data_IF_066608312384
#
_entry.id   IF_066608312384
#
_cell.length_a   1.000
_cell.length_b   1.000
_cell.length_c   1.000
_cell.angle_alpha   90.00
_cell.angle_beta   90.00
_cell.angle_gamma   90.00
#
_symmetry.space_group_name_H-M   'P 1'
#
loop_
_entity.id
_entity.type
_entity.pdbx_description
1 polymer ?
#
# COMPACT_ATOMS: atom_id res chain seq x y z
N UNK A 1 -6.40 10.26 10.07
CA UNK A 1 -4.61 10.33 9.15
C UNK A 1 -4.80 8.89 8.87
N UNK A 2 -4.01 8.70 7.77
CA UNK A 2 -4.18 7.42 7.19
C UNK A 2 -2.03 7.15 6.94
N UNK A 3 -1.98 6.06 7.96
CA UNK A 3 -0.33 5.88 8.35
C UNK A 3 -0.19 4.89 7.83
N UNK A 4 1.73 4.57 7.47
CA UNK A 4 1.78 3.56 5.71
C UNK A 4 2.88 3.09 7.45
N UNK A 5 2.97 1.50 7.10
CA UNK A 5 3.22 0.06 7.90
C UNK A 5 4.49 -0.44 6.21
N UNK A 6 5.31 -0.22 5.89
CA UNK A 6 6.68 -0.71 4.69
C UNK A 6 6.91 -2.10 4.80
N UNK A 7 6.46 -3.25 4.70
CA UNK A 7 7.17 -4.69 4.76
C UNK A 7 7.88 -4.97 3.35
N UNK A 8 9.12 -4.99 3.22
CA UNK A 8 10.05 -5.57 1.76
C UNK A 8 10.85 -6.89 2.84
N UNK A 9 10.23 -7.55 2.00
CA UNK A 9 11.38 -9.18 2.12
C UNK A 9 12.75 -9.00 1.78
N UNK A 10 13.23 -8.36 2.70
CA UNK A 10 14.39 -8.60 3.37
C UNK A 10 14.53 -7.51 4.52
N UNK A 11 15.20 -8.72 5.47
CA UNK A 11 15.14 -7.83 6.84
C UNK A 11 15.91 -6.56 6.87
N UNK A 12 14.76 -5.19 7.04
CA UNK A 12 15.21 -3.95 7.38
C UNK A 12 13.66 -3.74 7.98
N UNK A 13 13.59 -4.10 9.40
CA UNK A 13 13.25 -2.48 10.44
C UNK A 13 14.13 -1.26 9.76
N UNK A 14 13.29 -0.66 9.32
CA UNK A 14 13.92 0.94 9.17
C UNK A 14 13.66 0.96 10.96
N UNK A 15 14.60 0.83 11.32
CA UNK A 15 15.29 1.90 12.39
C UNK A 15 16.17 2.78 11.76
N UNK A 16 15.82 3.91 10.51
CA UNK A 16 16.35 5.07 10.64
C UNK A 16 16.00 6.21 12.14
N UNK A 17 16.43 6.29 12.77
CA UNK A 17 16.51 8.01 13.26
C UNK A 17 16.76 8.93 12.31
N UNK A 18 14.94 9.62 12.31
CA UNK A 18 14.61 10.52 11.72
C UNK A 18 15.20 11.53 11.87
N UNK A 19 16.58 11.98 11.33
CA UNK A 19 17.06 13.44 11.24
C UNK A 19 16.22 14.34 11.08
N UNK A 20 16.26 15.32 11.38
CA UNK A 20 15.32 16.52 11.36
C UNK A 20 15.27 16.98 9.80
N UNK A 21 14.12 17.74 9.70
CA UNK A 21 13.69 17.92 8.52
C UNK A 21 14.38 19.34 7.65
N UNK A 22 15.62 18.69 6.60
CA UNK A 22 15.79 19.73 5.56
C UNK A 22 14.61 20.42 4.81
N UNK A 23 14.49 21.44 4.44
CA UNK A 23 13.42 22.36 3.98
C UNK A 23 13.42 21.31 2.38
N UNK A 24 14.02 20.19 1.88
CA UNK A 24 13.71 20.19 0.69
C UNK A 24 13.79 18.31 0.45
N UNK A 25 13.39 18.27 -0.91
CA UNK A 25 13.20 16.52 -1.38
C UNK A 25 14.85 16.13 -1.28
N UNK A 26 15.14 15.26 -1.02
CA UNK A 26 16.07 14.48 -1.74
C UNK A 26 16.29 14.48 -2.64
N UNK A 27 15.49 14.45 -3.91
CA UNK A 27 15.38 13.92 -5.10
C UNK A 27 15.60 15.19 -5.96
N UNK A 28 15.53 16.15 -5.49
CA UNK A 28 15.89 17.69 -5.98
C UNK A 28 16.95 17.26 -7.32
N UNK A 29 16.76 17.55 -8.08
CA UNK A 29 17.84 17.70 -9.77
C UNK A 29 18.08 16.00 -9.58
N UNK A 30 17.43 15.17 -9.95
CA UNK A 30 17.92 13.65 -9.87
C UNK A 30 16.20 13.57 -10.38
N UNK A 31 16.81 12.22 -11.71
CA UNK A 31 14.92 11.07 -12.18
C UNK A 31 14.84 10.45 -11.27
N UNK A 32 14.21 9.99 -10.66
CA UNK A 32 13.46 8.52 -10.21
C UNK A 32 12.97 7.75 -11.08
N UNK A 33 13.01 6.71 -10.85
CA UNK A 33 12.49 5.48 -12.25
C UNK A 33 10.91 5.05 -11.61
N UNK A 34 9.94 5.62 -12.38
CA UNK A 34 8.56 5.38 -12.55
C UNK A 34 8.53 4.27 -12.14
N UNK A 35 7.38 3.78 -10.90
CA UNK A 35 7.22 2.07 -11.03
C UNK A 35 5.56 2.13 -11.47
N UNK A 36 5.17 1.23 -11.98
CA UNK A 36 3.98 0.86 -12.02
C UNK A 36 3.08 0.65 -10.17
N UNK A 37 1.88 1.32 -10.39
CA UNK A 37 1.07 1.12 -8.89
C UNK A 37 0.30 0.48 -8.47
N UNK A 38 0.57 -0.51 -7.65
CA UNK A 38 -0.88 -1.06 -7.30
C UNK A 38 -1.48 -0.57 -6.30
N UNK A 39 -2.99 -0.83 -6.27
CA UNK A 39 -4.08 0.10 -4.81
C UNK A 39 -4.65 -1.84 -4.35
N UNK A 40 -4.53 -2.54 -3.64
CA UNK A 40 -4.80 -3.40 -3.07
C UNK A 40 -5.74 -3.20 -2.03
N UNK A 41 -7.23 -3.75 -2.22
CA UNK A 41 -8.03 -2.99 -1.18
C UNK A 41 -9.15 -4.61 -1.19
N UNK A 42 -8.83 -4.79 0.31
CA UNK A 42 -9.71 -5.72 0.71
C UNK A 42 -10.77 -5.70 1.56
N UNK A 43 -12.19 -5.82 0.72
CA UNK A 43 -13.38 -5.69 1.15
C UNK A 43 -14.47 -5.91 0.53
N UNK A 44 -15.46 -4.96 0.94
CA UNK A 44 -16.65 -5.55 -0.06
C UNK A 44 -16.41 -3.84 -1.53
N UNK A 45 -17.41 -3.87 -2.31
CA UNK A 45 -17.06 -2.94 -3.57
C UNK A 45 -17.83 -1.69 -2.93
N UNK A 46 -16.80 -1.29 -3.55
CA UNK A 46 -17.06 0.63 -2.99
C UNK A 46 -18.09 1.22 -3.68
N UNK A 47 -19.05 1.97 -3.34
CA UNK A 47 -20.42 2.93 -3.77
C UNK A 47 -20.06 3.44 -5.05
N UNK A 48 -20.54 3.18 -5.92
CA UNK A 48 -20.81 4.19 -7.77
C UNK A 48 -20.05 5.46 -7.43
N UNK A 49 -20.27 6.38 -6.58
CA UNK A 49 -19.50 7.41 -6.15
C UNK A 49 -18.24 7.25 -5.84
N UNK A 50 -18.09 6.47 -5.14
CA UNK A 50 -16.91 6.67 -4.76
C UNK A 50 -15.74 6.31 -6.08
N UNK A 51 -16.29 5.64 -6.69
CA UNK A 51 -15.32 5.02 -7.84
C UNK A 51 -15.40 5.67 -8.68
N UNK A 52 -16.25 6.68 -9.19
CA UNK A 52 -15.78 7.74 -9.86
C UNK A 52 -15.03 8.83 -9.45
N UNK A 53 -14.65 9.07 -8.18
CA UNK A 53 -13.81 9.71 -7.85
C UNK A 53 -11.90 9.09 -8.02
N UNK A 54 -12.33 8.16 -7.45
CA UNK A 54 -11.12 6.64 -7.91
C UNK A 54 -10.70 6.91 -9.10
N UNK A 55 -11.60 6.54 -10.09
CA UNK A 55 -11.02 6.22 -11.77
C UNK A 55 -10.85 8.08 -12.40
N UNK A 56 -11.42 8.83 -11.53
CA UNK A 56 -10.88 10.40 -12.08
C UNK A 56 -9.52 10.60 -11.63
N UNK A 57 -8.86 9.77 -10.36
CA UNK A 57 -7.60 10.26 -10.24
C UNK A 57 -6.40 9.25 -10.93
N UNK A 58 -7.09 8.36 -10.87
CA UNK A 58 -6.27 7.25 -11.96
C UNK A 58 -5.74 7.62 -13.47
N UNK A 59 -7.32 8.55 -13.58
CA UNK A 59 -7.17 9.16 -15.17
C UNK A 59 -5.74 10.19 -15.24
N UNK A 60 -5.51 10.95 -14.20
CA UNK A 60 -4.46 11.70 -13.71
C UNK A 60 -2.97 10.92 -13.92
N UNK A 61 -2.87 10.39 -13.24
CA UNK A 61 -1.92 9.31 -12.52
C UNK A 61 -1.61 8.95 -14.02
N UNK A 62 -2.61 8.51 -14.61
CA UNK A 62 -1.89 7.87 -15.99
C UNK A 62 -0.88 8.15 -16.72
N UNK A 63 -0.57 9.68 -16.86
CA UNK A 63 0.33 9.97 -17.69
C UNK A 63 1.68 9.82 -16.92
N UNK A 64 1.58 9.37 -15.06
CA UNK A 64 3.04 9.33 -14.69
C UNK A 64 3.43 7.64 -14.93
N UNK A 65 2.10 7.31 -14.66
CA UNK A 65 2.47 5.88 -13.72
C UNK A 65 1.35 4.71 -14.63
N UNK A 66 1.49 3.56 -14.55
CA UNK A 66 0.77 2.57 -14.30
C UNK A 66 -0.25 2.48 -13.49
N UNK A 67 -1.36 2.40 -13.16
CA UNK A 67 -2.13 2.23 -11.83
C UNK A 67 -3.12 1.11 -11.78
N UNK A 68 -2.87 -0.10 -10.82
CA UNK A 68 -3.68 -1.17 -11.07
C UNK A 68 -4.72 -0.73 -10.01
N UNK A 69 -6.20 -0.48 -10.04
CA UNK A 69 -7.13 -1.23 -8.47
C UNK A 69 -7.49 -2.30 -8.64
N UNK A 70 -7.14 -2.99 -7.59
CA UNK A 70 -7.74 -4.69 -7.24
C UNK A 70 -8.52 -4.60 -6.10
N UNK A 71 -9.61 -5.28 -6.16
CA UNK A 71 -10.29 -5.23 -4.98
C UNK A 71 -10.68 -7.05 -5.00
N UNK A 72 -9.80 -7.28 -3.86
CA UNK A 72 -10.06 -8.39 -2.84
C UNK A 72 -10.94 -8.87 -2.39
N UNK A 73 -11.94 -9.49 -2.42
CA UNK A 73 -13.33 -9.70 -1.52
C UNK A 73 -12.90 -10.37 -0.56
N UNK A 74 -13.56 -10.02 0.23
CA UNK A 74 -13.89 -10.76 1.75
C UNK A 74 -14.85 -12.18 1.02
N UNK A 75 -14.33 -13.38 1.49
CA UNK A 75 -15.38 -14.64 1.25
C UNK A 75 -16.45 -14.24 1.54
N UNK A 76 -17.64 -14.60 0.30
CA UNK A 76 -19.01 -14.45 0.93
C UNK A 76 -19.49 -15.30 1.90
N UNK A 77 -19.13 -16.64 1.56
CA UNK A 77 -19.22 -17.70 2.30
C UNK A 77 -18.99 -17.62 4.10
N UNK A 78 -20.24 -17.00 4.94
CA UNK A 78 -20.19 -16.91 6.15
C UNK A 78 -19.39 -18.75 6.62
N UNK A 79 -18.24 -19.02 6.63
CA UNK A 79 -17.29 -19.80 7.06
C UNK A 79 -17.96 -19.43 8.48
N UNK A 80 -18.41 -20.23 9.73
CA UNK A 80 -18.27 -20.15 10.75
C UNK A 80 -17.28 -19.59 11.62
N UNK A 81 -16.22 -20.11 10.94
CA UNK A 81 -14.82 -19.92 11.28
C UNK A 81 -14.22 -18.49 11.17
N UNK A 82 -14.02 -17.04 11.64
CA UNK A 82 -13.41 -16.04 11.15
C UNK A 82 -11.70 -16.76 10.77
N UNK A 83 -11.04 -17.53 11.45
CA UNK A 83 -9.66 -17.69 11.42
C UNK A 83 -9.55 -18.51 9.72
N UNK A 84 -10.04 -19.10 9.49
CA UNK A 84 -10.18 -19.43 7.98
C UNK A 84 -10.58 -18.36 7.17
N UNK A 85 -11.13 -17.49 7.55
CA UNK A 85 -11.67 -16.05 6.25
C UNK A 85 -10.46 -15.62 6.10
N UNK A 86 -9.71 -14.99 7.71
CA UNK A 86 -8.64 -14.46 7.56
C UNK A 86 -7.29 -15.07 6.57
N UNK A 87 -7.27 -16.17 6.62
CA UNK A 87 -6.42 -17.11 5.93
C UNK A 87 -6.30 -17.35 4.39
N UNK A 88 -7.84 -17.13 4.19
CA UNK A 88 -8.16 -16.95 3.08
C UNK A 88 -7.85 -16.10 2.21
N UNK A 89 -8.18 -14.64 3.19
CA UNK A 89 -8.41 -13.32 2.49
C UNK A 89 -6.29 -12.83 2.48
N UNK A 90 -5.60 -13.57 3.34
CA UNK A 90 -4.13 -13.38 3.07
C UNK A 90 -3.80 -14.25 2.38
N UNK A 91 -3.96 -15.39 2.16
CA UNK A 91 -3.36 -16.34 0.83
C UNK A 91 -4.04 -15.36 -0.26
N UNK A 92 -5.09 -15.05 -0.48
CA UNK A 92 -5.48 -14.41 -1.87
C UNK A 92 -4.57 -12.74 -1.69
N UNK A 93 -4.35 -12.06 -0.64
CA UNK A 93 -3.58 -10.89 -0.77
C UNK A 93 -2.13 -11.34 -1.37
N UNK A 94 -1.75 -12.23 -0.93
CA UNK A 94 -0.28 -12.42 -0.68
C UNK A 94 -0.11 -13.04 -2.70
N UNK A 95 -1.18 -13.88 -3.21
CA UNK A 95 -0.97 -13.96 -4.47
C UNK A 95 -0.64 -12.93 -5.29
N UNK A 96 -1.37 -11.66 -4.74
CA UNK A 96 -1.39 -10.68 -5.24
C UNK A 96 -0.11 -9.66 -5.27
N UNK A 97 0.81 -10.39 -4.29
CA UNK A 97 1.90 -9.32 -4.26
C UNK A 97 3.29 -9.99 -4.65
N UNK A 98 4.22 -9.83 -5.63
CA UNK A 98 5.16 -9.80 -6.20
C UNK A 98 6.50 -10.29 -5.23
N UNK A 99 7.15 -11.03 -5.45
CA UNK A 99 8.69 -11.03 -4.30
C UNK A 99 9.38 -9.80 -4.36
N UNK A 100 9.39 -9.25 -5.68
CA UNK A 100 10.19 -7.92 -6.12
C UNK A 100 9.09 -6.33 -5.43
N UNK A 101 7.73 -6.78 -5.36
CA UNK A 101 7.60 -5.59 -4.72
C UNK A 101 7.56 -4.65 -3.95
N UNK A 102 7.42 -3.43 -3.74
CA UNK A 102 7.45 -2.09 -2.53
C UNK A 102 6.55 -2.37 -2.12
N UNK A 103 5.97 -2.94 -0.99
CA UNK A 103 4.55 -3.08 -0.10
C UNK A 103 4.67 -2.17 0.81
N UNK A 104 3.33 -0.94 0.99
CA UNK A 104 2.99 -0.38 1.88
C UNK A 104 1.90 -0.52 2.20
N UNK A 105 1.62 -0.65 3.45
CA UNK A 105 0.37 -1.46 4.02
C UNK A 105 0.13 -0.35 4.67
N UNK A 106 -1.56 0.23 4.69
CA UNK A 106 -2.01 1.92 5.19
C UNK A 106 -2.96 1.04 6.45
N UNK A 107 -2.56 1.92 7.60
CA UNK A 107 -2.59 1.26 9.00
C UNK A 107 -3.19 2.77 9.87
N UNK A 108 -4.15 2.92 10.94
CA UNK A 108 -3.79 3.84 11.85
C UNK A 108 -2.89 3.79 12.93
N UNK A 109 -1.99 2.68 13.64
CA UNK A 109 -1.23 2.71 14.24
C UNK A 109 0.45 2.94 13.80
N UNK A 110 -0.01 2.95 12.24
CA UNK A 110 1.97 2.93 11.18
C UNK A 110 2.10 4.58 11.88
N UNK A 111 2.99 5.34 10.89
CA UNK A 111 3.69 6.26 10.91
C UNK A 111 2.74 7.30 9.82
N UNK A 112 2.96 8.67 10.56
CA UNK A 112 1.92 9.10 10.13
C UNK A 112 3.21 10.45 9.75
N UNK A 113 2.56 10.50 7.91
CA UNK A 113 3.40 11.05 7.28
C UNK A 113 2.97 12.53 6.31
N UNK A 114 3.78 13.40 6.04
CA UNK A 114 2.80 14.83 5.81
C UNK A 114 3.42 13.98 4.12
N UNK A 115 2.90 14.87 2.83
CA UNK A 115 2.90 14.55 1.45
C UNK A 115 4.20 14.34 0.72
N UNK A 116 5.42 15.55 1.54
CA UNK A 116 6.43 15.66 0.99
C UNK A 116 7.12 14.01 1.18
N UNK A 117 7.18 13.64 2.84
CA UNK A 117 7.61 12.46 2.94
C UNK A 117 6.97 10.80 2.33
N UNK A 118 6.06 11.04 2.11
CA UNK A 118 4.85 10.59 0.97
C UNK A 118 5.54 10.48 -0.22
N UNK A 119 6.07 11.13 -1.28
CA UNK A 119 6.68 11.46 -2.11
C UNK A 119 8.42 10.63 -1.93
N UNK A 120 9.36 11.34 -1.14
CA UNK A 120 10.02 10.93 -0.92
C UNK A 120 9.87 9.25 -0.69
N UNK A 121 9.11 8.64 -0.13
CA UNK A 121 8.54 6.91 -0.11
C UNK A 121 8.78 6.65 -1.81
N UNK A 122 8.17 7.25 -2.36
CA UNK A 122 7.67 6.62 -3.88
C UNK A 122 9.02 6.69 -4.34
N UNK A 123 9.61 7.98 -4.25
CA UNK A 123 11.30 7.78 -4.91
C UNK A 123 12.24 6.76 -4.49
N UNK A 124 11.72 6.42 -3.27
CA UNK A 124 12.89 5.21 -2.77
C UNK A 124 12.69 4.36 -3.21
N UNK A 125 11.17 3.83 -3.04
CA UNK A 125 10.97 2.55 -3.94
C UNK A 125 11.53 2.44 -5.49
N UNK A 126 11.61 3.89 -6.33
CA UNK A 126 12.22 3.52 -7.42
C UNK A 126 13.55 3.32 -7.81
N UNK A 127 14.47 3.52 -6.31
CA UNK A 127 15.77 3.36 -6.26
C UNK A 127 16.17 1.88 -5.78
N UNK A 128 15.15 1.19 -5.18
CA UNK A 128 15.35 -0.03 -4.50
C UNK A 128 15.59 -1.16 -5.83
N UNK A 129 15.09 -1.25 -7.00
CA UNK A 129 14.77 -1.98 -7.76
C UNK A 129 13.87 -2.85 -8.03
N UNK A 130 12.88 -2.38 -7.40
CA UNK A 130 11.42 -2.78 -6.95
C UNK A 130 10.50 -3.09 -8.11
N UNK A 131 9.87 -4.21 -8.88
CA UNK A 131 9.54 -4.47 -9.70
C UNK A 131 7.89 -3.03 -9.99
N UNK A 132 7.34 -3.15 -8.98
CA UNK A 132 6.05 -2.19 -8.71
C UNK A 132 5.78 -1.67 -6.79
N UNK A 133 5.23 -0.99 -7.06
CA UNK A 133 4.72 -0.23 -5.55
C UNK A 133 3.36 -0.34 -5.31
N UNK A 134 3.07 -1.73 -3.98
CA UNK A 134 1.73 -1.77 -3.74
C UNK A 134 1.36 -1.21 -2.79
N UNK A 135 0.46 -0.27 -2.78
CA UNK A 135 -0.07 0.07 -1.36
C UNK A 135 -1.49 -0.99 -0.82
N UNK A 136 -1.35 -1.65 0.09
CA UNK A 136 -2.28 -2.02 0.71
C UNK A 136 -3.71 -1.95 1.39
N UNK A 137 -4.67 -1.45 1.43
CA UNK A 137 -5.66 -1.17 2.34
C UNK A 137 -6.31 -2.20 2.98
N UNK A 138 -6.35 -2.65 4.48
CA UNK A 138 -7.10 -3.35 4.95
C UNK A 138 -8.75 -2.65 5.84
N UNK A 139 -9.48 -3.57 5.53
CA UNK A 139 -10.84 -3.03 5.73
C UNK A 139 -10.77 -3.91 7.45
N UNK A 140 -10.40 -3.72 8.51
CA UNK A 140 -10.91 -3.82 9.98
C UNK A 140 -10.64 -5.29 10.47
N UNK A 141 -11.10 -6.10 9.36
CA UNK A 141 -10.91 -8.04 9.95
C UNK A 141 -9.37 -8.36 9.78
N UNK A 142 -8.43 -7.57 9.28
CA UNK A 142 -7.03 -8.16 9.03
C UNK A 142 -6.61 -7.78 10.89
N UNK A 143 -6.92 -7.22 11.87
CA UNK A 143 -6.58 -6.89 12.84
C UNK A 143 -7.10 -8.04 14.05
N UNK A 144 -8.36 -9.14 13.59
CA UNK A 144 -8.36 -9.86 14.77
C UNK A 144 -7.52 -10.96 15.02
N UNK A 145 -6.37 -11.29 14.06
CA UNK A 145 -5.01 -11.72 14.98
C UNK A 145 -4.12 -11.56 15.45
N UNK A 146 -4.44 -9.75 16.25
CA UNK A 146 -3.60 -9.24 17.17
C UNK A 146 -3.65 -8.93 18.62
N UNK A 147 -5.07 -9.17 18.72
CA UNK A 147 -6.09 -8.83 20.21
C UNK A 147 -7.31 -9.68 20.59
N UNK A 148 -7.17 -10.81 20.59
CA UNK A 148 -7.41 -11.66 22.00
C UNK A 148 -7.79 -13.30 22.09
#
# INVERSE_FOLDING_TARGET
MMTISVSGCSSVYAKNSIQSPSKQCKYTGQSVRALPVRILTVGKKRSPGVQLLVDEYILKLKHYCSVDDVLVRSNPKNARDVRAQVEDEDATLIGHIGSDDWVVMLDENGLDIGSKKKAELVGDAGNTGASRLSFCIGLVDLMVMDGK
#
